data_IF_533422141794
#
_entry.id   IF_533422141794
#
_cell.length_a   1.000
_cell.length_b   1.000
_cell.length_c   1.000
_cell.angle_alpha   90.00
_cell.angle_beta   90.00
_cell.angle_gamma   90.00
#
_symmetry.space_group_name_H-M   'P 1'
#
loop_
_entity.id
_entity.type
_entity.pdbx_description
1 polymer ?
#
# COMPACT_ATOMS: atom_id res chain seq x y z
N UNK A 1 -13.86 16.48 -1.89
CA UNK A 1 -12.21 15.89 -1.29
C UNK A 1 -11.69 16.55 -2.32
N UNK A 2 -10.66 17.52 -1.77
CA UNK A 2 -9.58 18.27 -3.01
C UNK A 2 -8.00 17.41 -2.16
N UNK A 3 -7.03 17.14 -3.20
CA UNK A 3 -5.90 16.42 -2.80
C UNK A 3 -4.92 17.64 -3.90
N UNK A 4 -4.07 18.44 -3.25
CA UNK A 4 -2.95 19.19 -3.84
C UNK A 4 -1.66 17.97 -4.35
N UNK A 5 -1.31 17.89 -5.23
CA UNK A 5 -0.18 16.73 -5.83
C UNK A 5 1.11 17.53 -5.69
N UNK A 6 2.30 16.90 -5.69
CA UNK A 6 3.65 17.25 -5.78
C UNK A 6 3.97 17.22 -4.73
N UNK A 7 3.86 16.72 -3.37
CA UNK A 7 4.45 16.55 -2.50
C UNK A 7 4.56 14.74 -2.29
N UNK A 8 6.20 14.86 -1.06
CA UNK A 8 6.94 13.54 -1.43
C UNK A 8 5.68 12.36 -0.19
N UNK A 9 5.20 11.25 -0.34
CA UNK A 9 5.24 10.62 0.64
C UNK A 9 6.02 10.31 1.79
N UNK A 10 5.74 9.93 3.19
CA UNK A 10 6.48 9.97 4.13
C UNK A 10 6.03 8.37 4.66
N UNK A 11 7.10 7.58 5.04
CA UNK A 11 6.65 6.11 5.37
C UNK A 11 6.01 6.70 6.99
N UNK A 12 4.85 5.40 7.23
CA UNK A 12 4.35 5.29 8.43
C UNK A 12 3.24 4.16 8.58
N UNK A 13 2.08 4.25 9.61
CA UNK A 13 1.42 2.98 10.12
C UNK A 13 -0.25 3.48 9.12
N UNK A 14 -0.49 2.90 7.89
CA UNK A 14 -1.58 2.92 7.68
C UNK A 14 -2.77 1.18 8.29
N UNK A 15 -3.58 2.00 8.37
CA UNK A 15 -4.64 0.66 8.77
C UNK A 15 -5.77 0.98 7.42
N UNK A 16 -6.02 -0.33 7.48
CA UNK A 16 -6.76 -0.51 6.23
C UNK A 16 -8.61 -1.01 6.59
N UNK A 17 -8.87 -0.94 7.71
CA UNK A 17 -10.21 -1.83 7.97
C UNK A 17 -11.01 -2.67 7.20
N UNK A 18 -9.61 -3.70 7.04
CA UNK A 18 -10.64 -4.54 6.24
C UNK A 18 -10.86 -4.61 5.26
N UNK A 19 -10.68 -3.35 4.41
CA UNK A 19 -10.86 -3.18 3.15
C UNK A 19 -9.22 -3.16 2.28
N UNK A 20 -9.54 -4.20 1.31
CA UNK A 20 -8.81 -4.83 0.33
C UNK A 20 -8.18 -3.95 -0.69
N UNK A 21 -9.32 -2.81 -0.89
CA UNK A 21 -8.77 -1.61 -1.55
C UNK A 21 -7.76 -0.11 -0.73
N UNK A 22 -8.14 -0.66 0.34
CA UNK A 22 -7.03 0.15 1.50
C UNK A 22 -5.88 -0.12 1.74
N UNK A 23 -5.71 -0.99 1.51
CA UNK A 23 -4.87 -2.04 1.90
C UNK A 23 -3.45 -1.76 0.72
N UNK A 24 -4.02 -2.20 -0.42
CA UNK A 24 -3.48 -2.30 -1.94
C UNK A 24 -3.28 -1.08 -1.99
N UNK A 25 -4.43 0.30 -1.82
CA UNK A 25 -3.86 2.01 -1.89
C UNK A 25 -2.25 2.14 -0.91
N UNK A 26 -2.60 1.58 0.31
CA UNK A 26 -1.34 1.86 0.99
C UNK A 26 0.09 1.31 0.61
N UNK A 27 -0.23 0.15 0.01
CA UNK A 27 1.00 -0.48 -0.43
C UNK A 27 2.34 0.11 -1.79
N UNK A 28 0.84 0.43 -2.53
CA UNK A 28 1.25 0.87 -4.06
C UNK A 28 1.56 2.48 -3.61
N UNK A 29 1.72 3.21 -2.41
CA UNK A 29 1.96 4.02 -1.81
C UNK A 29 3.43 4.45 -0.82
N UNK A 30 3.68 2.95 -0.03
CA UNK A 30 4.52 2.42 0.42
C UNK A 30 5.66 2.25 -0.05
N UNK A 31 5.53 2.06 -1.94
CA UNK A 31 6.42 1.97 -2.61
C UNK A 31 7.10 3.23 -3.28
N UNK A 32 6.48 4.32 -3.09
CA UNK A 32 7.58 5.64 -3.16
C UNK A 32 7.45 6.89 -2.29
N UNK A 33 7.22 5.96 -0.97
CA UNK A 33 7.17 6.51 0.30
C UNK A 33 8.76 6.34 1.22
N UNK A 34 9.13 7.52 1.41
CA UNK A 34 10.19 7.96 2.00
C UNK A 34 10.25 7.20 3.53
N UNK A 35 11.38 6.22 3.78
CA UNK A 35 11.18 5.65 5.02
C UNK A 35 10.20 4.27 5.21
N UNK A 36 10.31 3.66 6.22
CA UNK A 36 9.43 2.46 6.43
C UNK A 36 7.79 2.91 6.72
N UNK A 37 6.94 2.14 6.19
CA UNK A 37 5.58 1.84 6.04
C UNK A 37 5.00 0.30 6.58
N UNK A 38 4.23 0.71 7.03
CA UNK A 38 3.31 -0.06 7.80
C UNK A 38 2.22 -0.43 7.56
N UNK A 39 1.68 -1.77 6.70
CA UNK A 39 -0.41 -1.65 6.42
C UNK A 39 -0.56 -2.46 7.26
N UNK A 40 -1.82 -2.47 8.51
CA UNK A 40 -2.63 -3.00 9.30
C UNK A 40 -3.68 -3.81 8.26
N UNK A 41 -4.15 -5.18 9.08
CA UNK A 41 -4.90 -5.58 7.64
C UNK A 41 -4.42 -6.15 6.43
N UNK A 42 -3.70 -6.32 5.93
CA UNK A 42 -3.15 -6.42 4.67
C UNK A 42 -3.14 -7.76 4.47
N UNK A 43 -4.06 -8.51 4.83
CA UNK A 43 -4.34 -10.30 4.44
C UNK A 43 -5.73 -9.76 3.93
N UNK A 44 -6.46 -8.95 4.31
CA UNK A 44 -7.94 -8.73 3.40
C UNK A 44 -7.34 -8.61 1.97
N UNK A 45 -6.40 -7.96 1.38
CA UNK A 45 -6.24 -7.93 -0.56
C UNK A 45 -6.78 -9.46 -0.60
N UNK A 46 -5.89 -10.71 -0.09
CA UNK A 46 -6.23 -11.81 -0.71
C UNK A 46 -7.19 -12.57 -0.67
N UNK A 47 -8.45 -11.72 -0.14
CA UNK A 47 -10.05 -11.53 -0.70
C UNK A 47 -10.05 -11.68 -2.11
N UNK A 48 -9.44 -10.52 -2.43
CA UNK A 48 -10.20 -9.76 -3.93
C UNK A 48 -8.44 -9.87 -4.44
N UNK A 49 -7.91 -10.50 -4.73
CA UNK A 49 -6.79 -10.51 -5.29
C UNK A 49 -5.66 -11.05 -4.75
N UNK A 50 -5.67 -12.60 -4.92
CA UNK A 50 -4.61 -13.56 -4.22
C UNK A 50 -3.17 -13.41 -4.47
N UNK A 51 -2.97 -13.12 -5.40
CA UNK A 51 -1.08 -12.82 -6.37
C UNK A 51 -1.21 -11.58 -5.92
N UNK A 52 -1.58 -10.39 -5.57
CA UNK A 52 -1.13 -8.56 -5.17
C UNK A 52 0.34 -9.25 -4.90
N UNK A 53 0.90 -9.50 -3.24
CA UNK A 53 2.00 -9.06 -2.46
C UNK A 53 3.04 -9.92 -3.93
N UNK A 54 2.73 -11.31 -4.53
CA UNK A 54 3.83 -11.88 -5.69
C UNK A 54 3.72 -11.25 -6.50
N UNK A 55 2.82 -10.14 -7.05
CA UNK A 55 2.78 -8.85 -8.11
C UNK A 55 3.74 -8.13 -7.93
N UNK A 56 3.54 -7.72 -6.40
CA UNK A 56 4.07 -6.40 -6.30
C UNK A 56 5.72 -6.61 -5.65
N UNK A 57 5.67 -7.76 -5.23
CA UNK A 57 7.42 -7.94 -5.03
C UNK A 57 7.79 -7.88 -6.48
N UNK A 58 7.15 -8.98 -7.46
CA UNK A 58 7.55 -8.49 -8.87
C UNK A 58 7.97 -7.47 -9.42
N UNK A 59 7.02 -6.35 -9.08
CA UNK A 59 7.50 -4.66 -9.44
C UNK A 59 8.49 -3.95 -8.84
N UNK A 60 8.22 -4.40 -7.66
CA UNK A 60 9.41 -3.53 -6.33
C UNK A 60 10.42 -4.24 -6.07
N UNK A 61 11.38 -5.10 -6.63
CA UNK A 61 12.37 -5.59 -6.44
C UNK A 61 13.47 -4.98 -8.08
N UNK A 62 13.95 -3.59 -7.65
CA UNK A 62 14.99 -3.26 -8.16
C UNK A 62 16.37 -3.52 -7.64
#
# INVERSE_FOLDING_TARGET
>A
LAVGGGTRLHGGRVEAAGDHRLAMLGAAGALIAEGDSQIECADAVGVSYPAFWSDLERLGSA
#
